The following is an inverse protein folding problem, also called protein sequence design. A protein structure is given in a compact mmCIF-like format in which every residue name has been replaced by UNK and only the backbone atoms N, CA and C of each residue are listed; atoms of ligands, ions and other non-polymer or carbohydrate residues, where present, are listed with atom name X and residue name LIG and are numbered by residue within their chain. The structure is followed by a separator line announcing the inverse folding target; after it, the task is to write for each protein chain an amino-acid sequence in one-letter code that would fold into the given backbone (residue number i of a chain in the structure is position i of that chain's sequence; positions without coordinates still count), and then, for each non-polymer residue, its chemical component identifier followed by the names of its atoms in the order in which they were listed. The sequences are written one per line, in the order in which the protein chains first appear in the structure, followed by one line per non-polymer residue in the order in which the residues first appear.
data_IF_688533685490
#
_entry.id   IF_688533685490
#
_cell.length_a   1.000
_cell.length_b   1.000
_cell.length_c   1.000
_cell.angle_alpha   90.00
_cell.angle_beta   90.00
_cell.angle_gamma   90.00
#
_symmetry.space_group_name_H-M   'P 1'
#
loop_
_entity.id
_entity.type
_entity.pdbx_description
1 polymer ?
#
# COMPACT_ATOMS: atom_id res chain seq x y z
N UNK A 1 -6.23 4.28 -9.73
CA UNK A 1 -5.85 2.92 -8.64
C UNK A 1 -4.73 3.60 -7.91
N UNK A 2 -4.59 4.27 -6.79
CA UNK A 2 -3.52 4.67 -6.17
C UNK A 2 -1.87 3.39 -6.73
N UNK A 3 -1.01 3.52 -6.66
CA UNK A 3 -0.05 2.32 -6.77
C UNK A 3 0.18 1.95 -5.45
N UNK A 4 0.18 0.70 -6.10
CA UNK A 4 0.30 -0.28 -4.21
C UNK A 4 -1.10 -0.81 -3.38
N UNK A 5 -1.73 -0.34 -4.28
CA UNK A 5 -3.32 -0.92 -3.78
C UNK A 5 -3.78 -2.44 -5.18
N UNK A 6 -4.45 -3.08 -4.90
CA UNK A 6 -4.95 -4.64 -5.12
C UNK A 6 -6.10 -3.76 -6.13
N UNK A 7 -6.24 -4.24 -7.37
CA UNK A 7 -7.22 -4.34 -8.37
C UNK A 7 -7.88 -5.45 -8.33
N UNK A 8 -8.65 -5.72 -9.46
CA UNK A 8 -9.29 -6.75 -10.00
C UNK A 8 -10.65 -7.36 -10.28
N UNK A 9 -10.98 -8.48 -10.10
CA UNK A 9 -12.34 -8.81 -10.31
C UNK A 9 -12.58 -9.09 -9.11
N UNK A 10 -13.61 -8.73 -9.16
CA UNK A 10 -14.67 -9.36 -7.56
C UNK A 10 -15.89 -9.44 -7.64
N UNK A 11 -15.78 -11.01 -7.52
CA UNK A 11 -17.04 -11.90 -7.44
C UNK A 11 -16.80 -13.37 -7.92
N UNK A 12 -17.74 -14.19 -8.11
CA UNK A 12 -17.04 -15.64 -7.79
C UNK A 12 -17.58 -15.99 -9.07
N UNK A 13 -17.07 -15.28 -10.53
CA UNK A 13 -16.72 -15.95 -11.57
C UNK A 13 -15.24 -16.87 -11.85
N UNK A 14 -15.69 -18.18 -12.50
CA UNK A 14 -14.75 -19.25 -12.48
C UNK A 14 -15.13 -19.98 -13.85
N UNK A 15 -13.84 -20.18 -14.64
CA UNK A 15 -13.99 -21.25 -15.52
C UNK A 15 -14.34 -20.05 -17.05
N UNK A 16 -15.28 -20.33 -17.52
CA UNK A 16 -16.02 -19.94 -19.06
C UNK A 16 -16.62 -18.87 -18.46
N UNK A 17 -17.23 -18.39 -17.35
CA UNK A 17 -18.00 -17.05 -16.89
C UNK A 17 -17.09 -15.93 -16.84
N UNK A 18 -15.63 -16.77 -16.11
CA UNK A 18 -14.80 -15.26 -15.43
C UNK A 18 -14.25 -14.99 -17.43
N UNK A 19 -13.74 -15.92 -18.13
CA UNK A 19 -13.18 -16.02 -19.42
C UNK A 19 -14.53 -14.92 -19.94
N UNK A 20 -15.38 -15.29 -20.50
CA UNK A 20 -16.47 -14.37 -20.88
C UNK A 20 -17.12 -13.20 -20.56
N UNK A 21 -16.73 -12.96 -19.13
CA UNK A 21 -16.87 -11.69 -18.74
C UNK A 21 -15.49 -10.97 -19.16
N UNK A 22 -14.40 -11.50 -18.73
CA UNK A 22 -13.30 -10.37 -18.89
C UNK A 22 -12.81 -10.24 -20.70
N UNK A 23 -13.60 -11.10 -21.64
CA UNK A 23 -13.75 -11.00 -23.17
C UNK A 23 -14.40 -9.57 -23.13
N UNK A 24 -15.66 -9.30 -22.80
CA UNK A 24 -16.36 -8.52 -22.57
C UNK A 24 -15.99 -7.29 -22.04
N UNK A 25 -15.25 -7.25 -21.42
CA UNK A 25 -14.35 -6.39 -20.20
C UNK A 25 -13.20 -5.70 -22.15
N UNK A 26 -12.55 -6.10 -22.14
CA UNK A 26 -11.50 -6.14 -23.44
C UNK A 26 -12.39 -5.90 -24.32
N UNK A 27 -13.32 -6.12 -25.34
CA UNK A 27 -14.37 -5.71 -25.67
C UNK A 27 -14.58 -4.18 -25.61
N UNK A 28 -15.20 -3.99 -25.06
CA UNK A 28 -15.45 -2.71 -24.00
C UNK A 28 -14.32 -1.53 -24.23
N UNK A 29 -13.26 -2.35 -23.60
CA UNK A 29 -12.01 -1.05 -23.55
C UNK A 29 -11.49 -0.81 -25.13
N UNK A 30 -11.44 -1.61 -25.75
CA UNK A 30 -11.05 -1.82 -26.93
C UNK A 30 -12.10 -0.55 -27.80
N UNK A 31 -13.27 -0.57 -27.47
CA UNK A 31 -13.71 0.59 -28.12
C UNK A 31 -13.68 1.84 -27.52
N UNK A 32 -13.19 2.20 -26.52
CA UNK A 32 -12.46 3.31 -25.70
C UNK A 32 -11.05 4.03 -25.86
N UNK A 33 -10.73 3.67 -26.85
CA UNK A 33 -8.59 3.95 -27.48
C UNK A 33 -7.72 3.40 -25.57
N UNK A 34 -7.79 2.67 -25.16
CA UNK A 34 -7.29 1.79 -23.74
C UNK A 34 -5.50 1.85 -24.27
N UNK A 35 -4.80 1.85 -23.09
CA UNK A 35 -3.71 1.85 -23.65
C UNK A 35 -2.99 0.45 -22.52
N UNK A 36 -3.67 0.52 -21.70
CA UNK A 36 -2.82 -0.90 -20.74
C UNK A 36 -4.63 -1.40 -20.02
N UNK A 37 -4.38 -2.56 -19.31
CA UNK A 37 -5.55 -2.92 -18.67
C UNK A 37 -4.52 -4.26 -17.93
N UNK A 38 -4.93 -4.14 -16.58
CA UNK A 38 -4.46 -4.87 -15.80
C UNK A 38 -5.25 -5.31 -14.18
N UNK A 39 -4.95 -6.49 -13.93
CA UNK A 39 -5.85 -7.46 -13.62
C UNK A 39 -5.38 -7.70 -12.17
N UNK A 40 -4.98 -7.66 -11.13
CA UNK A 40 -4.41 -8.27 -9.86
C UNK A 40 -4.92 -9.62 -9.62
N UNK A 41 -4.41 -10.45 -9.46
CA UNK A 41 -5.39 -12.02 -8.85
C UNK A 41 -3.91 -12.10 -7.69
N UNK A 42 -4.52 -11.52 -6.49
CA UNK A 42 -4.94 -11.69 -5.34
C UNK A 42 -4.28 -12.91 -4.53
N UNK A 43 -5.11 -13.81 -4.89
CA UNK A 43 -6.10 -14.92 -4.54
C UNK A 43 -5.40 -16.41 -5.76
N UNK A 44 -5.35 -16.12 -6.76
CA UNK A 44 -4.54 -16.84 -7.73
C UNK A 44 -5.57 -17.52 -8.37
N UNK A 45 -6.66 -16.62 -8.65
CA UNK A 45 -8.09 -17.17 -8.90
C UNK A 45 -8.16 -16.85 -10.48
N UNK A 46 -7.10 -16.70 -11.10
CA UNK A 46 -7.75 -15.55 -12.43
C UNK A 46 -6.73 -16.18 -13.51
N UNK A 47 -6.07 -17.39 -13.16
CA UNK A 47 -5.20 -18.56 -14.14
C UNK A 47 -5.90 -18.66 -15.49
N UNK A 48 -7.15 -18.23 -16.18
CA UNK A 48 -7.55 -18.68 -17.36
C UNK A 48 -7.37 -17.04 -18.37
N UNK A 49 -6.86 -15.77 -17.77
CA UNK A 49 -6.16 -15.27 -18.25
C UNK A 49 -4.92 -15.17 -18.98
N UNK A 50 -4.63 -16.21 -18.70
CA UNK A 50 -3.33 -17.14 -19.24
C UNK A 50 -3.47 -17.03 -20.98
N UNK A 51 -4.83 -18.01 -21.07
CA UNK A 51 -5.26 -18.21 -22.76
C UNK A 51 -6.31 -17.08 -23.38
N UNK A 52 -6.16 -15.47 -23.14
CA UNK A 52 -6.44 -14.45 -23.35
C UNK A 52 -5.23 -13.71 -23.55
N UNK A 53 -4.19 -14.08 -23.98
CA UNK A 53 -2.87 -13.37 -24.29
C UNK A 53 -2.92 -12.22 -22.99
N UNK A 54 -2.69 -12.06 -22.22
CA UNK A 54 -2.47 -11.80 -20.62
C UNK A 54 -0.86 -11.91 -20.63
N UNK A 55 0.21 -10.93 -20.52
CA UNK A 55 1.27 -10.91 -19.77
C UNK A 55 0.65 -11.50 -18.25
N UNK A 56 1.48 -12.33 -17.38
CA UNK A 56 1.35 -12.86 -16.26
C UNK A 56 3.29 -12.06 -16.06
N UNK A 57 2.93 -11.37 -14.32
CA UNK A 57 3.73 -11.21 -13.59
C UNK A 57 3.78 -11.83 -12.42
N UNK A 58 4.80 -12.10 -11.79
CA UNK A 58 4.59 -13.03 -10.39
C UNK A 58 5.48 -11.38 -9.68
N UNK A 59 4.91 -11.36 -8.78
CA UNK A 59 5.33 -10.83 -7.82
C UNK A 59 4.85 -10.50 -5.82
N UNK A 60 5.19 -10.19 -4.91
CA UNK A 60 4.58 -10.10 -3.65
C UNK A 60 4.73 -8.82 -2.80
N UNK A 61 4.22 -9.25 -1.58
CA UNK A 61 3.21 -8.11 -0.81
C UNK A 61 4.06 -9.16 0.54
N UNK A 62 4.05 -8.49 2.06
CA UNK A 62 4.54 -8.68 3.02
C UNK A 62 3.02 -9.08 4.15
N UNK A 63 2.38 -10.60 4.35
CA UNK A 63 1.64 -10.17 5.16
C UNK A 63 1.67 -10.51 6.59
N UNK A 64 0.85 -10.12 7.43
CA UNK A 64 1.18 -10.44 9.11
C UNK A 64 0.09 -11.46 9.53
N UNK A 65 -0.40 -12.48 9.76
CA UNK A 65 -1.20 -13.25 10.21
C UNK A 65 -1.20 -13.24 11.60
N UNK A 66 -2.40 -11.73 12.14
CA UNK A 66 -2.42 -11.59 13.46
C UNK A 66 -2.92 -12.32 14.40
N UNK A 67 -3.74 -13.74 14.11
CA UNK A 67 -3.83 -14.75 14.61
C UNK A 67 -2.32 -15.52 14.91
N UNK A 68 -1.55 -15.22 14.48
CA UNK A 68 -0.41 -16.05 14.19
C UNK A 68 0.47 -15.57 15.54
N UNK A 69 1.19 -16.18 16.28
CA UNK A 69 2.90 -15.96 17.28
C UNK A 69 3.23 -15.00 16.76
N UNK A 70 3.28 -14.97 15.18
CA UNK A 70 4.83 -14.33 14.40
C UNK A 70 3.91 -12.79 14.07
N UNK A 71 2.82 -12.39 14.54
CA UNK A 71 2.31 -11.05 14.67
C UNK A 71 3.04 -10.65 16.09
N UNK A 72 3.78 -10.93 16.90
CA UNK A 72 4.01 -10.20 18.04
C UNK A 72 5.98 -10.25 17.89
N UNK A 73 6.53 -10.74 17.03
CA UNK A 73 8.04 -10.77 16.82
C UNK A 73 8.05 -9.20 16.71
N UNK A 74 7.73 -8.24 16.25
CA UNK A 74 8.17 -6.59 15.36
C UNK A 74 7.82 -6.14 17.17
N UNK A 75 7.13 -6.98 18.10
CA UNK A 75 7.58 -5.68 19.82
C UNK A 75 8.44 -6.16 20.34
N UNK A 76 8.60 -7.28 20.12
CA UNK A 76 10.85 -7.71 20.93
C UNK A 76 11.75 -6.76 19.55
N UNK A 77 10.82 -6.20 18.96
CA UNK A 77 12.11 -5.10 18.19
C UNK A 77 12.83 -3.99 19.33
N UNK A 78 14.07 -4.03 19.03
CA UNK A 78 14.91 -2.99 19.63
C UNK A 78 14.21 -1.35 19.36
N UNK A 79 14.33 -1.03 18.10
CA UNK A 79 13.58 0.27 17.62
C UNK A 79 12.08 0.36 18.35
N UNK A 80 11.75 -0.97 18.34
CA UNK A 80 10.36 -0.39 19.18
C UNK A 80 10.41 -0.28 20.99
N UNK A 81 11.30 -0.69 21.25
CA UNK A 81 11.60 -0.65 22.72
C UNK A 81 12.04 0.58 22.82
N UNK A 82 12.97 1.22 21.86
CA UNK A 82 13.15 2.40 21.73
C UNK A 82 11.90 3.59 21.80
N UNK A 83 11.47 3.15 21.12
CA UNK A 83 10.04 4.33 21.13
C UNK A 83 9.62 4.28 21.76
N UNK A 84 9.16 3.37 22.63
CA UNK A 84 8.02 3.25 23.58
C UNK A 84 8.76 4.21 25.03
N UNK A 85 10.11 4.48 25.10
CA UNK A 85 10.95 5.38 25.89
C UNK A 85 11.12 6.64 25.60
N UNK A 86 10.18 6.97 24.49
CA UNK A 86 10.24 8.56 23.86
C UNK A 86 8.58 9.04 24.39
N UNK A 87 8.64 10.26 24.41
CA UNK A 87 7.59 11.17 24.76
C UNK A 87 6.88 11.27 23.37
N UNK A 88 6.11 10.03 22.67
CA UNK A 88 5.83 10.20 21.48
C UNK A 88 4.01 9.89 21.68
N UNK A 89 3.71 10.44 21.41
CA UNK A 89 2.28 10.57 21.03
C UNK A 89 1.54 10.29 19.82
N UNK A 90 1.06 9.23 19.64
CA UNK A 90 0.26 8.64 18.45
C UNK A 90 -1.21 8.69 18.86
N UNK A 91 -1.97 9.71 17.37
CA UNK A 91 -3.45 9.63 17.37
C UNK A 91 -4.00 9.55 15.63
N UNK A 92 -5.03 9.39 15.69
CA UNK A 92 -5.96 9.92 14.29
C UNK A 92 -6.00 11.27 13.98
N UNK A 93 -5.17 11.74 12.56
CA UNK A 93 -5.81 13.03 11.88
C UNK A 93 -6.93 13.22 12.12
N UNK A 94 -7.03 14.47 12.14
CA UNK A 94 -8.40 15.69 12.77
C UNK A 94 -8.49 16.45 11.98
N UNK A 95 -7.78 16.99 11.20
CA UNK A 95 -7.91 18.34 10.27
C UNK A 95 -7.04 18.51 9.04
N UNK A 96 -7.71 19.50 7.83
CA UNK A 96 -6.65 19.72 6.93
C UNK A 96 -5.30 19.86 6.73
N UNK A 97 -5.18 21.01 7.88
CA UNK A 97 -3.83 21.55 8.18
C UNK A 97 -3.01 20.36 8.43
N UNK A 98 -3.43 19.26 9.10
CA UNK A 98 -2.68 18.32 9.47
C UNK A 98 -2.33 17.15 8.28
N UNK A 99 -3.39 17.47 7.34
CA UNK A 99 -3.02 16.62 5.67
C UNK A 99 -1.96 17.39 5.52
N UNK A 100 -2.00 18.60 5.19
CA UNK A 100 -0.95 19.24 4.44
C UNK A 100 0.52 19.26 5.48
N UNK A 101 0.61 19.00 6.36
CA UNK A 101 1.88 18.78 6.76
C UNK A 101 2.23 17.24 7.05
N UNK A 102 1.59 16.14 6.77
CA UNK A 102 1.71 15.01 6.37
C UNK A 102 2.33 15.26 4.57
N UNK A 103 1.60 16.12 3.93
CA UNK A 103 2.73 16.45 2.49
C UNK A 103 3.45 16.55 2.39
N UNK A 104 3.90 17.42 3.82
CA UNK A 104 5.38 18.21 3.36
C UNK A 104 6.51 16.92 3.70
N UNK A 105 5.62 16.24 4.56
CA UNK A 105 7.09 15.34 5.16
C UNK A 105 6.50 14.12 4.09
N UNK A 106 5.73 14.03 3.34
CA UNK A 106 6.05 12.81 2.22
C UNK A 106 6.73 13.58 1.22
N UNK A 107 6.36 15.00 1.12
CA UNK A 107 7.53 15.30 0.05
C UNK A 107 8.98 15.46 0.12
N UNK A 108 9.64 15.67 1.16
CA UNK A 108 10.93 15.49 1.83
C UNK A 108 11.35 14.24 2.12
N UNK A 109 10.50 13.16 2.26
CA UNK A 109 10.76 11.96 1.84
C UNK A 109 11.08 11.54 0.26
N UNK A 110 10.09 11.97 -0.54
CA UNK A 110 10.44 11.89 -2.25
C UNK A 110 11.64 12.18 -2.47
N UNK A 111 12.17 14.03 -1.51
CA UNK A 111 13.53 14.29 -2.32
C UNK A 111 14.57 13.14 -1.79
N UNK A 112 14.72 12.83 -0.67
CA UNK A 112 15.80 12.41 0.08
C UNK A 112 15.67 11.08 -0.61
N UNK A 113 15.05 10.64 -1.27
CA UNK A 113 15.40 9.05 -2.38
C UNK A 113 15.69 9.48 -3.77
N UNK A 114 15.51 10.65 -3.78
CA UNK A 114 15.82 11.41 -5.51
C UNK A 114 15.31 11.55 -6.53
N UNK A 115 13.57 11.14 -5.74
CA UNK A 115 12.48 10.66 -6.99
C UNK A 115 12.23 11.92 -7.94
N UNK A 116 12.20 11.68 -8.79
CA UNK A 116 12.41 12.49 -10.10
C UNK A 116 10.82 12.72 -10.43
N UNK A 117 9.98 12.28 -9.94
CA UNK A 117 8.86 13.03 -9.94
C UNK A 117 8.10 12.58 -8.71
N UNK A 118 7.40 13.38 -8.03
CA UNK A 118 6.24 13.17 -7.18
C UNK A 118 5.28 12.27 -7.86
N UNK A 119 4.82 11.12 -6.83
CA UNK A 119 3.90 10.53 -7.11
C UNK A 119 2.34 10.72 -6.81
N UNK A 120 2.45 11.15 -6.17
CA UNK A 120 1.04 12.19 -6.09
C UNK A 120 0.81 13.56 -5.90
N UNK A 121 -0.19 14.33 -6.43
CA UNK A 121 -0.69 15.71 -5.98
C UNK A 121 -1.05 15.90 -4.63
N UNK A 122 -0.76 16.89 -4.03
CA UNK A 122 -1.92 17.10 -2.82
C UNK A 122 -3.23 17.20 -2.70
N UNK A 123 -3.73 17.44 -3.82
CA UNK A 123 -5.70 17.17 -4.32
C UNK A 123 -5.67 15.99 -3.52
N UNK A 124 -4.36 14.77 -4.36
CA UNK A 124 -5.19 12.83 -3.42
C UNK A 124 -5.32 13.51 -1.97
N UNK A 125 -4.44 13.60 -1.19
CA UNK A 125 -4.24 13.47 -0.14
C UNK A 125 -5.38 14.34 0.96
N UNK A 126 -5.77 15.50 -0.20
CA UNK A 126 -6.84 15.95 0.58
C UNK A 126 -8.57 15.14 0.37
N UNK A 127 -8.55 14.76 -0.93
CA UNK A 127 -9.37 13.89 -1.10
C UNK A 127 -9.81 12.91 -0.50
N UNK A 128 -8.12 12.17 -0.01
CA UNK A 128 -8.49 10.68 0.70
C UNK A 128 -9.00 11.14 2.23
N UNK A 129 -8.57 12.52 2.66
CA UNK A 129 -8.79 12.83 4.12
C UNK A 129 -10.16 13.26 3.96
N UNK A 130 -10.84 13.94 2.72
CA UNK A 130 -12.28 13.85 2.74
C UNK A 130 -13.12 13.62 2.65
N UNK A 131 -13.06 12.30 2.28
CA UNK A 131 -13.83 10.75 1.57
C UNK A 131 -13.84 9.94 2.98
N UNK A 132 -12.70 9.80 3.44
CA UNK A 132 -12.49 8.83 4.48
C UNK A 132 -12.78 8.70 5.88
N UNK A 133 -12.25 10.05 6.52
CA UNK A 133 -12.24 10.80 7.57
C UNK A 133 -13.74 10.11 8.69
N UNK A 134 -14.59 10.50 8.35
CA UNK A 134 -15.85 10.16 8.85
C UNK A 134 -16.33 8.44 8.64
N UNK A 135 -15.11 7.45 7.98
CA UNK A 135 -15.08 6.03 7.61
C UNK A 135 -14.58 5.46 8.26
N UNK A 136 -14.95 4.47 8.34
CA UNK A 136 -14.32 3.13 8.76
C UNK A 136 -12.81 2.89 8.22
N UNK A 137 -13.00 2.82 7.03
CA UNK A 137 -12.37 2.54 5.89
C UNK A 137 -10.58 3.05 5.72
N UNK A 138 -10.65 4.23 6.52
CA UNK A 138 -9.07 4.95 6.39
C UNK A 138 -8.93 4.91 8.02
N UNK A 139 -7.52 4.41 7.95
CA UNK A 139 -7.12 4.96 9.03
C UNK A 139 -5.61 5.36 8.80
N UNK A 140 -5.89 6.88 9.48
CA UNK A 140 -4.34 7.63 9.54
C UNK A 140 -3.78 8.32 10.29
N UNK A 141 -2.99 7.60 11.05
CA UNK A 141 -2.21 7.66 12.06
C UNK A 141 -1.25 8.65 11.88
N UNK A 142 -1.17 9.27 13.44
CA UNK A 142 0.36 10.38 13.76
C UNK A 142 1.05 10.38 14.53
N UNK A 143 2.33 10.36 14.53
CA UNK A 143 3.01 10.39 15.54
C UNK A 143 3.62 12.13 15.77
N UNK A 144 3.44 12.34 17.13
CA UNK A 144 3.50 13.64 17.49
C UNK A 144 4.74 13.29 18.85
N UNK A 145 5.86 14.58 18.41
CA UNK A 145 6.31 15.14 19.51
C UNK A 145 7.00 16.48 19.96
N UNK A 146 6.21 17.30 20.97
CA UNK A 146 6.46 18.25 21.66
C UNK A 146 5.28 19.07 20.60
N UNK A 147 4.15 18.57 20.31
CA UNK A 147 3.35 18.78 19.49
C UNK A 147 3.71 19.15 17.97
N UNK A 148 4.71 18.64 17.34
CA UNK A 148 4.88 18.87 15.66
C UNK A 148 4.83 17.35 15.82
N UNK A 149 4.29 17.13 14.28
CA UNK A 149 3.81 16.07 13.76
C UNK A 149 5.49 15.50 12.73
N UNK A 150 5.86 14.61 13.35
CA UNK A 150 7.05 13.79 13.28
C UNK A 150 6.95 12.89 12.28
N UNK A 151 5.62 12.31 11.99
CA UNK A 151 5.80 11.04 11.41
C UNK A 151 4.42 10.89 10.96
N UNK A 152 3.90 10.13 9.95
CA UNK A 152 2.44 9.41 9.76
C UNK A 152 2.35 8.07 8.77
N UNK A 153 1.27 7.25 8.76
CA UNK A 153 0.43 5.99 8.47
C UNK A 153 -0.44 6.07 8.22
N UNK A 154 -0.80 6.01 6.54
CA UNK A 154 -2.06 5.95 6.10
C UNK A 154 -1.97 4.45 5.57
N UNK A 155 -3.30 3.85 6.13
CA UNK A 155 -3.92 2.23 6.15
C UNK A 155 -5.20 2.21 5.22
N UNK A 156 -5.77 1.11 4.74
CA UNK A 156 -6.92 0.83 4.65
C UNK A 156 -7.51 -0.17 5.47
N UNK A 157 -8.78 0.18 5.74
CA UNK A 157 -9.36 -1.22 6.22
C UNK A 157 -10.67 -1.66 5.19
N UNK A 158 -10.40 -2.73 4.80
CA UNK A 158 -11.48 -3.84 4.29
C UNK A 158 -11.45 -5.18 4.66
N UNK A 159 -12.79 -4.83 5.49
CA UNK A 159 -13.20 -6.30 5.78
C UNK A 159 -12.36 -6.97 7.45
N UNK A 160 -11.59 -7.84 7.16
CA UNK A 160 -10.39 -8.28 8.04
C UNK A 160 -9.09 -7.97 7.71
N UNK A 161 -9.03 -6.86 6.89
CA UNK A 161 -7.72 -6.42 6.76
C UNK A 161 -7.60 -5.50 6.68
N UNK A 162 -6.43 -4.89 7.65
CA UNK A 162 -5.51 -3.87 7.26
C UNK A 162 -4.51 -3.92 6.33
N UNK A 163 -4.47 -2.69 5.30
CA UNK A 163 -3.43 -2.50 4.59
C UNK A 163 -2.87 -1.24 4.72
N UNK A 164 -1.85 -1.26 5.12
CA UNK A 164 -0.18 -0.22 4.82
C UNK A 164 -0.21 0.21 3.37
N UNK A 165 -0.52 1.67 3.32
CA UNK A 165 0.03 1.81 1.94
C UNK A 165 0.43 3.11 1.41
N UNK A 166 0.91 3.79 2.67
CA UNK A 166 1.72 4.97 2.43
C UNK A 166 2.37 5.64 4.22
N UNK A 167 3.26 6.19 4.12
CA UNK A 167 3.73 6.52 5.68
C UNK A 167 5.18 7.59 5.56
N UNK A 168 5.61 8.52 6.19
CA UNK A 168 6.87 9.04 6.23
C UNK A 168 7.27 9.77 7.28
N UNK A 169 8.25 10.21 7.64
CA UNK A 169 8.80 10.57 8.76
C UNK A 169 9.74 11.60 8.10
N UNK A 170 9.80 12.70 9.59
CA UNK A 170 11.05 13.63 9.20
C UNK A 170 12.56 13.12 9.79
N UNK A 171 13.63 13.29 8.99
CA UNK A 171 14.79 13.00 9.20
C UNK A 171 15.34 12.84 10.09
N UNK A 172 15.41 13.98 10.92
CA UNK A 172 15.68 14.68 12.30
C UNK A 172 15.02 13.75 13.28
N UNK A 173 14.03 13.29 13.37
CA UNK A 173 13.51 12.53 14.41
C UNK A 173 13.53 10.97 14.60
N UNK A 174 14.11 10.33 13.07
CA UNK A 174 14.39 9.06 12.95
C UNK A 174 15.30 7.80 14.08
N UNK A 175 15.62 9.24 14.95
CA UNK A 175 16.11 8.00 16.05
C UNK A 175 15.59 8.06 17.15
N UNK A 176 14.24 8.62 17.20
CA UNK A 176 12.69 8.46 18.20
C UNK A 176 12.00 7.43 17.87
N UNK A 177 12.62 6.89 16.56
CA UNK A 177 11.74 5.49 16.18
C UNK A 177 9.98 5.57 15.88
N UNK A 178 10.15 6.58 15.44
CA UNK A 178 8.64 6.99 15.06
C UNK A 178 7.61 6.29 14.39
N UNK A 179 8.12 5.73 13.13
CA UNK A 179 8.08 4.47 12.10
C UNK A 179 7.81 3.09 12.76
N UNK A 180 8.49 2.34 13.60
CA UNK A 180 8.45 1.76 15.02
C UNK A 180 7.10 1.75 15.57
N UNK A 181 7.13 2.89 16.44
CA UNK A 181 5.70 3.26 16.98
C UNK A 181 4.65 2.93 16.06
N UNK A 182 4.51 3.73 15.13
CA UNK A 182 3.47 3.80 14.31
C UNK A 182 3.57 1.91 13.71
N UNK A 183 4.00 1.25 13.53
CA UNK A 183 3.80 -0.10 13.28
C UNK A 183 3.42 -0.86 14.73
N UNK A 184 3.64 -0.48 15.68
CA UNK A 184 3.32 -1.22 16.69
C UNK A 184 1.60 -1.09 17.31
N UNK A 185 1.61 0.50 17.31
CA UNK A 185 0.59 0.62 17.66
C UNK A 185 -0.95 0.62 16.02
N UNK A 186 -0.29 0.11 14.84
CA UNK A 186 -0.68 -0.25 14.03
C UNK A 186 -1.91 -1.69 13.61
N UNK A 187 -0.92 -2.44 14.55
CA UNK A 187 -0.97 -3.90 14.77
C UNK A 187 -1.40 -4.22 16.10
N UNK A 188 -1.44 -3.61 17.26
CA UNK A 188 -2.02 -3.93 18.32
C UNK A 188 -3.45 -3.07 17.98
N UNK A 189 -3.98 -2.20 17.41
CA UNK A 189 -5.41 -1.95 16.90
C UNK A 189 -5.60 -3.06 15.93
N UNK A 190 -5.42 -3.06 15.08
CA UNK A 190 -5.73 -4.34 14.00
C UNK A 190 -6.14 -5.30 15.01
N UNK A 191 -5.06 -5.94 16.33
CA UNK A 191 -5.61 -7.02 16.89
C UNK A 191 -6.72 -7.04 17.86
N UNK A 192 -6.77 -4.85 18.12
CA UNK A 192 -7.91 -4.89 19.19
C UNK A 192 -9.46 -5.11 18.62
N UNK A 193 -9.46 -5.18 16.94
CA UNK A 193 -10.05 -4.67 16.47
C UNK A 193 -10.40 -6.30 15.40
N UNK A 194 -10.30 -7.04 15.91
CA UNK A 194 -10.28 -8.76 15.73
C UNK A 194 -9.83 -8.55 13.76
N UNK A 195 -8.87 -8.09 13.23
CA UNK A 195 -8.49 -8.48 12.13
C UNK A 195 -7.84 -9.04 11.88
N UNK A 196 -7.76 -10.47 11.03
CA UNK A 196 -6.93 -11.34 10.87
C UNK A 196 -5.66 -11.46 9.81
N UNK A 197 -5.52 -10.17 8.77
CA UNK A 197 -4.45 -9.91 8.33
C UNK A 197 -3.57 -8.45 8.46
N UNK A 198 -2.36 -8.20 8.32
CA UNK A 198 -1.98 -7.15 7.75
C UNK A 198 -1.59 -6.74 7.11
N UNK A 199 -1.71 -5.87 5.79
CA UNK A 199 -0.81 -6.54 5.05
C UNK A 199 0.10 -5.18 4.48
N UNK A 200 1.29 -5.33 4.41
CA UNK A 200 2.17 -4.10 4.95
C UNK A 200 2.77 -4.01 3.14
N UNK A 201 1.61 -4.36 2.29
CA UNK A 201 2.13 -3.81 0.79
C UNK A 201 3.12 -4.90 -0.02
N UNK A 202 3.31 -4.32 -1.25
CA UNK A 202 4.37 -4.54 -2.11
C UNK A 202 6.03 -3.64 -1.37
N UNK A 203 7.06 -4.60 -1.90
CA UNK A 203 8.25 -3.63 -1.97
C UNK A 203 8.94 -3.59 -3.26
N UNK A 204 9.87 -3.35 -3.58
CA UNK A 204 10.77 -3.46 -4.95
C UNK A 204 11.87 -4.46 -4.66
N UNK A 205 12.19 -5.42 -5.27
CA UNK A 205 12.65 -6.21 -5.09
C UNK A 205 14.39 -6.02 -4.57
N UNK A 206 14.91 -4.81 -5.08
CA UNK A 206 15.81 -3.83 -4.62
C UNK A 206 16.04 -3.32 -3.31
N UNK A 207 14.72 -2.92 -2.20
CA UNK A 207 14.52 -2.45 -1.15
C UNK A 207 14.97 -2.89 -0.17
N UNK A 208 15.89 -3.70 -0.12
CA UNK A 208 16.49 -4.83 0.83
C UNK A 208 16.23 -4.16 2.64
N UNK A 209 16.37 -2.81 2.98
CA UNK A 209 16.04 -2.14 4.26
C UNK A 209 14.42 -2.32 4.24
N UNK A 210 13.48 -1.60 3.62
CA UNK A 210 12.20 -2.00 3.75
C UNK A 210 11.58 -3.06 3.85
N UNK A 211 12.01 -4.46 3.26
CA UNK A 211 11.85 -6.12 2.77
C UNK A 211 11.88 -6.08 4.13
N UNK A 212 13.43 -6.23 4.74
CA UNK A 212 13.89 -6.60 6.01
C UNK A 212 12.74 -5.93 7.50
N UNK A 213 12.52 -4.77 7.53
CA UNK A 213 11.70 -3.86 8.01
C UNK A 213 10.20 -4.84 8.33
N UNK A 214 9.79 -4.70 6.72
CA UNK A 214 8.70 -5.81 7.18
C UNK A 214 8.18 -7.22 7.93
N UNK A 215 9.56 -7.96 7.47
CA UNK A 215 10.25 -9.33 7.62
C UNK A 215 10.40 -9.37 9.53
N UNK A 216 10.97 -8.12 10.14
CA UNK A 216 11.23 -7.76 11.73
C UNK A 216 10.00 -7.68 12.25
N UNK A 217 9.12 -7.09 11.79
CA UNK A 217 7.64 -6.87 11.95
C UNK A 217 6.65 -8.42 11.74
N UNK A 218 7.06 -9.49 11.29
CA UNK A 218 6.86 -10.47 11.28
C UNK A 218 5.65 -10.80 10.17
N UNK A 219 6.35 -9.90 9.19
CA UNK A 219 5.50 -9.96 7.75
C UNK A 219 6.28 -11.12 7.09
N UNK A 220 5.18 -12.14 6.69
CA UNK A 220 6.10 -12.46 5.33
C UNK A 220 5.33 -12.79 4.09
N UNK A 221 6.11 -12.89 3.00
CA UNK A 221 5.86 -13.00 1.97
C UNK A 221 4.88 -14.02 1.26
N UNK A 222 3.92 -12.85 0.66
CA UNK A 222 2.92 -13.77 -0.17
C UNK A 222 2.59 -13.30 -1.60
N UNK A 223 3.21 -14.48 -2.38
CA UNK A 223 3.59 -14.13 -4.01
C UNK A 223 1.76 -14.43 -4.15
N UNK A 224 1.87 -13.68 -5.69
CA UNK A 224 0.51 -13.26 -6.19
C UNK A 224 1.02 -12.80 -7.55
N UNK A 225 0.24 -12.48 -8.53
CA UNK A 225 0.03 -12.41 -10.19
C UNK A 225 -0.37 -11.17 -10.21
N UNK A 226 -0.20 -10.74 -11.17
CA UNK A 226 -0.50 -9.64 -12.37
C UNK A 226 -0.32 -9.81 -13.33
N UNK A 227 -1.85 -9.92 -14.04
CA UNK A 227 -1.68 -10.09 -15.48
C UNK A 227 -1.90 -9.19 -16.06
N UNK A 228 -1.58 -8.43 -17.43
CA UNK A 228 -1.25 -7.29 -17.86
C UNK A 228 -1.79 -7.65 -19.22
N UNK A 229 -2.73 -6.81 -20.46
CA UNK A 229 -2.26 -6.74 -21.20
C UNK A 229 -2.47 -5.20 -21.62
N UNK A 230 -1.80 -5.47 -23.03
CA UNK A 230 -1.20 -3.53 -23.62
C UNK A 230 -1.72 -3.56 -25.38
N UNK A 231 -2.58 -2.73 -25.67
CA UNK A 231 -3.03 -2.39 -26.79
C UNK A 231 -2.37 -1.91 -27.82
N UNK A 232 -2.21 -1.72 -28.93
CA UNK A 232 -1.38 -1.28 -29.89
C UNK A 232 -0.71 -0.08 -29.50
N UNK A 233 -1.85 0.92 -29.43
CA UNK A 233 -1.29 2.40 -28.93
C UNK A 233 -0.86 2.52 -27.62
N UNK A 234 -0.94 1.52 -27.08
CA UNK A 234 0.05 1.16 -25.20
C UNK A 234 1.22 1.41 -25.93
N UNK A 235 1.25 0.20 -26.84
CA UNK A 235 3.30 -0.30 -27.49
C UNK A 235 3.67 0.97 -28.09
N UNK A 236 2.68 1.48 -28.89
CA UNK A 236 3.28 2.86 -29.64
C UNK A 236 3.98 3.76 -28.42
N UNK A 237 3.06 3.90 -27.34
CA UNK A 237 3.44 5.12 -26.32
C UNK A 237 4.62 4.64 -25.87
N UNK A 238 4.59 2.89 -25.09
CA UNK A 238 5.94 2.73 -24.71
C UNK A 238 7.21 2.40 -25.55
N UNK A 239 7.15 2.75 -26.64
CA UNK A 239 8.35 2.97 -27.65
C UNK A 239 9.05 4.43 -27.27
N UNK A 240 7.66 5.51 -27.47
CA UNK A 240 8.41 6.83 -27.58
C UNK A 240 8.95 7.31 -26.43
N UNK A 241 8.52 6.26 -25.48
CA UNK A 241 9.09 6.76 -24.01
C UNK A 241 10.12 6.22 -23.31
N UNK A 242 10.86 5.36 -24.30
CA UNK A 242 12.40 4.93 -24.12
C UNK A 242 13.10 5.12 -25.43
N UNK A 243 13.07 6.34 -25.87
CA UNK A 243 13.58 7.12 -27.11
C UNK A 243 13.03 8.74 -26.58
N UNK A 244 12.71 9.06 -25.29
CA UNK A 244 13.19 10.14 -24.79
C UNK A 244 13.40 9.77 -23.28
#
# INVERSE_FOLDING_TARGET
MPFGTYGGLIGNLTGEEQIKFIQAVVKFCSEKKWLRLQIVDFFGECQELEKLNFKKTQIFTHLINLDSQKSEVGFQKRGYEQSLKKELAIREICSLDEVRNCYQLYLATAEKHQLKRFKYPFQFYENLFSMGKDSNLLKWWLVLKEKQIIAYQINFLFKDVLCYWDGASLPDFLTDRPNDALMGHSINWAKRNKLKFYNLGGSPEKAEGLIKFKEDWGGERKKYFIYEKTSTLGKIQNLARKLL
#
